data_IF_754036506163
#
_entry.id   IF_754036506163
#
_cell.length_a   1.000
_cell.length_b   1.000
_cell.length_c   1.000
_cell.angle_alpha   90.00
_cell.angle_beta   90.00
_cell.angle_gamma   90.00
#
_symmetry.space_group_name_H-M   'P 1'
#
loop_
_entity.id
_entity.type
_entity.pdbx_description
1 polymer ?
#
# COMPACT_ATOMS: atom_id res chain seq x y z
N UNK A 1 25.66 13.41 0.34
CA UNK A 1 26.43 13.44 -1.05
C UNK A 1 25.17 12.89 -2.43
N UNK A 2 24.58 13.56 -2.81
CA UNK A 2 23.31 13.73 -3.35
C UNK A 2 22.52 12.29 -4.04
N UNK A 3 21.52 12.38 -4.04
CA UNK A 3 20.72 11.05 -4.59
C UNK A 3 21.06 10.83 -6.02
N UNK A 4 21.07 9.19 -6.34
CA UNK A 4 21.50 9.20 -7.89
C UNK A 4 20.66 10.06 -8.91
N UNK A 5 21.54 10.59 -9.95
CA UNK A 5 20.28 11.34 -11.02
C UNK A 5 19.04 10.94 -11.36
N UNK A 6 19.19 9.15 -11.38
CA UNK A 6 17.74 8.48 -12.35
C UNK A 6 16.62 8.33 -10.90
N UNK A 7 17.02 8.77 -9.42
CA UNK A 7 16.17 8.84 -8.25
C UNK A 7 15.04 9.17 -8.88
N UNK A 8 13.89 8.06 -8.68
CA UNK A 8 12.60 8.48 -8.66
C UNK A 8 11.93 9.24 -7.53
N UNK A 9 11.78 10.25 -7.42
CA UNK A 9 10.90 10.84 -6.82
C UNK A 9 9.45 11.35 -7.35
N UNK A 10 8.71 10.50 -6.21
CA UNK A 10 7.28 10.39 -6.80
C UNK A 10 6.39 11.02 -5.44
N UNK A 11 4.61 10.55 -5.55
CA UNK A 11 4.27 11.04 -4.80
C UNK A 11 2.79 9.48 -5.02
N UNK A 12 2.32 9.23 -3.94
CA UNK A 12 1.48 8.06 -3.91
C UNK A 12 -0.37 8.82 -3.28
N UNK A 13 -1.41 8.23 -4.43
CA UNK A 13 -2.87 8.15 -3.62
C UNK A 13 -3.29 6.85 -4.41
N UNK A 14 -4.11 6.63 -3.18
CA UNK A 14 -5.29 5.37 -4.02
C UNK A 14 -6.65 5.43 -4.30
N UNK A 15 -7.26 4.88 -4.82
CA UNK A 15 -8.51 4.95 -5.47
C UNK A 15 -9.86 5.56 -4.52
N UNK A 16 -9.98 4.04 -3.63
CA UNK A 16 -11.27 4.60 -2.49
C UNK A 16 -10.73 5.97 -1.99
N UNK A 17 -9.39 6.08 -1.35
CA UNK A 17 -9.06 7.05 -0.64
C UNK A 17 -9.21 8.46 -1.37
N UNK A 18 -9.44 9.06 -2.42
CA UNK A 18 -9.11 10.16 -2.72
C UNK A 18 -10.39 10.40 -3.79
N UNK A 19 -10.97 9.30 -4.74
CA UNK A 19 -12.09 9.14 -6.28
C UNK A 19 -13.12 9.65 -5.54
N UNK A 20 -13.64 8.96 -4.65
CA UNK A 20 -15.38 9.70 -5.08
C UNK A 20 -15.94 8.71 -6.18
N UNK A 21 -17.30 9.62 -6.24
CA UNK A 21 -18.06 9.53 -7.38
C UNK A 21 -18.24 7.77 -6.93
N UNK A 22 -18.54 7.23 -6.31
CA UNK A 22 -18.67 5.90 -5.63
C UNK A 22 -19.95 5.16 -6.42
N UNK A 23 -20.91 5.57 -6.72
CA UNK A 23 -22.07 5.39 -7.47
C UNK A 23 -22.63 5.74 -9.19
N UNK A 24 -21.26 6.32 -9.69
CA UNK A 24 -21.13 6.82 -10.58
C UNK A 24 -20.39 6.45 -11.90
N UNK A 25 -21.12 6.69 -13.26
CA UNK A 25 -20.52 6.33 -14.35
C UNK A 25 -20.65 4.42 -14.68
N UNK A 26 -21.78 3.80 -14.15
CA UNK A 26 -22.12 2.30 -13.71
C UNK A 26 -20.78 1.42 -12.65
N UNK A 27 -20.07 2.50 -11.96
CA UNK A 27 -19.29 1.76 -10.68
C UNK A 27 -20.05 0.35 -10.22
N UNK A 28 -19.84 -0.20 -9.56
CA UNK A 28 -20.39 -1.24 -8.86
C UNK A 28 -19.60 -0.81 -7.49
N UNK A 29 -20.03 -1.21 -6.00
CA UNK A 29 -19.53 -1.33 -4.69
C UNK A 29 -18.53 -2.44 -4.43
N UNK A 30 -17.42 -1.57 -4.07
CA UNK A 30 -16.36 -2.32 -3.43
C UNK A 30 -16.55 -2.93 -1.98
N UNK A 31 -15.80 -3.96 -1.22
CA UNK A 31 -16.16 -4.15 0.12
C UNK A 31 -15.79 -3.11 0.96
N UNK A 32 -15.37 -1.99 0.42
CA UNK A 32 -15.16 -0.87 1.22
C UNK A 32 -16.44 0.31 1.35
N UNK A 33 -17.03 0.18 0.27
CA UNK A 33 -18.25 1.01 0.29
C UNK A 33 -19.03 0.10 0.73
N UNK A 34 -19.22 -0.68 1.20
CA UNK A 34 -20.36 -1.92 2.20
C UNK A 34 -19.98 -1.48 3.08
N UNK A 35 -18.34 -1.40 3.57
CA UNK A 35 -17.98 -1.39 5.41
C UNK A 35 -17.70 0.25 5.76
N UNK A 36 -17.82 1.11 5.37
CA UNK A 36 -17.75 2.47 5.40
C UNK A 36 -19.03 3.01 5.57
N UNK A 37 -20.27 2.58 4.88
CA UNK A 37 -21.25 3.18 5.40
C UNK A 37 -22.25 2.36 6.67
N UNK A 38 -21.01 1.24 7.13
CA UNK A 38 -21.79 1.05 8.36
C UNK A 38 -22.01 1.26 9.62
N UNK A 39 -22.94 1.31 10.42
CA UNK A 39 -22.48 2.39 11.93
C UNK A 39 -21.26 2.05 12.16
N UNK A 40 -20.68 2.66 12.97
CA UNK A 40 -19.32 2.38 14.13
C UNK A 40 -18.71 1.84 13.19
N UNK A 41 -18.20 2.09 11.93
CA UNK A 41 -16.95 0.97 11.75
C UNK A 41 -15.92 2.11 10.92
N UNK A 42 -16.03 3.58 11.43
CA UNK A 42 -15.20 4.40 10.56
C UNK A 42 -15.28 5.66 12.01
N UNK A 43 -13.85 5.78 12.41
CA UNK A 43 -13.69 6.86 13.53
C UNK A 43 -14.12 8.15 12.89
N UNK A 44 -14.56 9.08 13.86
CA UNK A 44 -15.26 10.71 13.21
C UNK A 44 -16.47 9.93 12.75
N UNK A 45 -17.29 8.92 11.98
CA UNK A 45 -18.07 8.91 10.82
C UNK A 45 -17.48 9.59 9.37
N UNK A 46 -18.07 8.99 8.71
CA UNK A 46 -17.82 9.34 7.26
C UNK A 46 -17.77 7.81 6.30
N UNK A 47 -17.33 8.38 4.61
CA UNK A 47 -17.23 6.92 3.71
C UNK A 47 -16.55 7.90 2.81
N UNK A 48 -15.78 6.88 2.02
CA UNK A 48 -15.25 7.52 0.64
C UNK A 48 -16.50 7.75 -0.60
N UNK A 49 -17.58 8.12 0.08
CA UNK A 49 -18.83 8.39 -1.27
C UNK A 49 -18.35 9.70 -2.30
N UNK A 50 -17.65 10.34 -2.04
CA UNK A 50 -17.30 11.74 -1.79
C UNK A 50 -15.82 11.88 -1.99
N UNK A 51 -15.20 11.92 -1.02
CA UNK A 51 -14.15 11.92 -0.52
C UNK A 51 -13.13 12.94 -1.09
N UNK A 52 -12.52 13.32 -1.78
CA UNK A 52 -11.45 14.12 -2.20
C UNK A 52 -11.97 14.45 -3.57
N UNK A 53 -13.09 13.94 -3.97
CA UNK A 53 -13.98 14.45 -5.58
C UNK A 53 -12.78 14.22 -6.92
N UNK A 54 -11.72 13.51 -6.22
CA UNK A 54 -10.51 13.19 -7.67
C UNK A 54 -11.09 13.11 -8.89
N UNK A 55 -12.33 11.85 -8.67
CA UNK A 55 -12.98 11.67 -10.01
C UNK A 55 -13.40 12.86 -10.76
N UNK A 56 -14.25 13.91 -10.53
CA UNK A 56 -14.44 15.06 -11.04
C UNK A 56 -12.96 16.03 -11.05
N UNK A 57 -12.38 16.06 -10.15
CA UNK A 57 -10.85 17.07 -10.38
C UNK A 57 -9.80 16.74 -10.52
N UNK A 58 -9.96 15.25 -11.01
CA UNK A 58 -8.45 15.33 -11.28
C UNK A 58 -7.34 15.92 -12.42
N UNK A 59 -8.11 16.85 -13.00
CA UNK A 59 -7.04 17.89 -13.92
C UNK A 59 -6.67 19.38 -12.55
N UNK A 60 -7.51 19.12 -11.69
CA UNK A 60 -6.68 20.12 -10.74
C UNK A 60 -5.56 19.44 -9.83
N UNK A 61 -5.91 18.21 -9.46
CA UNK A 61 -5.16 17.65 -8.52
C UNK A 61 -3.48 17.01 -9.49
N UNK A 62 -4.10 17.15 -11.45
CA UNK A 62 -2.45 16.78 -11.74
C UNK A 62 -1.66 18.22 -11.58
N UNK A 63 -2.47 19.17 -12.24
CA UNK A 63 -1.95 20.60 -12.32
C UNK A 63 -0.65 20.73 -10.77
N UNK A 64 -1.56 19.93 -9.76
CA UNK A 64 -0.92 20.50 -8.82
C UNK A 64 0.72 19.59 -8.24
N UNK A 65 0.25 17.96 -9.09
CA UNK A 65 1.70 17.32 -8.98
C UNK A 65 2.14 17.92 -10.20
N UNK A 66 2.08 18.44 -11.08
CA UNK A 66 3.29 19.24 -11.87
C UNK A 66 3.83 20.29 -11.29
N UNK A 67 3.26 20.98 -10.47
CA UNK A 67 3.61 22.19 -9.96
C UNK A 67 4.65 21.67 -8.73
N UNK A 68 4.43 20.14 -7.90
CA UNK A 68 5.22 20.05 -7.36
C UNK A 68 6.45 19.03 -7.98
N UNK A 69 6.04 18.74 -9.19
CA UNK A 69 7.96 18.69 -10.05
C UNK A 69 8.10 17.07 -9.58
N UNK A 70 7.30 16.59 -9.64
CA UNK A 70 7.41 14.83 -9.08
C UNK A 70 7.97 14.31 -10.11
N UNK A 71 8.99 12.94 -10.35
CA UNK A 71 8.66 12.28 -11.49
C UNK A 71 7.97 11.32 -11.77
N UNK A 72 7.28 10.69 -11.07
CA UNK A 72 6.28 9.91 -10.83
C UNK A 72 5.31 10.14 -10.08
N UNK A 73 4.19 9.22 -10.33
CA UNK A 73 2.71 9.38 -9.65
C UNK A 73 2.03 7.88 -9.60
N UNK A 74 2.31 7.49 -8.18
CA UNK A 74 1.65 6.18 -8.25
C UNK A 74 0.04 6.43 -7.75
N UNK A 75 -0.12 5.52 -8.71
CA UNK A 75 -2.16 5.64 -8.64
C UNK A 75 -2.24 3.83 -8.36
N UNK A 76 -3.56 4.00 -7.71
CA UNK A 76 -4.51 2.71 -7.88
C UNK A 76 -5.57 2.67 -8.88
N UNK A 77 -5.93 1.64 -9.18
CA UNK A 77 -7.57 1.35 -10.04
C UNK A 77 -8.32 0.86 -9.41
N UNK A 78 -9.50 1.28 -9.35
CA UNK A 78 -10.52 0.86 -8.61
C UNK A 78 -11.20 -0.42 -9.41
N UNK A 79 -10.97 -1.97 -9.24
CA UNK A 79 -11.12 -3.17 -10.36
C UNK A 79 -13.36 -2.56 -10.10
N UNK A 80 -13.79 -1.99 -9.05
CA UNK A 80 -15.48 -2.09 -9.20
C UNK A 80 -15.57 -1.16 -10.20
N UNK A 81 -15.14 -0.64 -10.40
CA UNK A 81 -14.84 0.41 -11.82
C UNK A 81 -15.36 0.08 -12.80
N UNK A 82 -14.14 -0.92 -12.94
CA UNK A 82 -13.73 -1.54 -14.61
C UNK A 82 -14.62 -2.57 -14.53
N UNK A 83 -15.08 -3.38 -13.62
CA UNK A 83 -15.92 -4.79 -13.44
C UNK A 83 -16.80 -4.39 -12.03
N UNK A 84 -17.82 -4.04 -12.45
CA UNK A 84 -19.09 -3.64 -11.38
C UNK A 84 -19.05 -4.73 -10.83
N UNK A 85 -19.64 -5.92 -11.21
CA UNK A 85 -19.30 -7.52 -10.64
C UNK A 85 -18.62 -8.16 -10.16
N UNK A 86 -17.36 -7.45 -10.65
CA UNK A 86 -15.72 -7.94 -10.32
C UNK A 86 -15.60 -8.88 -11.62
N UNK A 87 -16.29 -9.33 -12.16
CA UNK A 87 -16.11 -10.39 -13.19
C UNK A 87 -16.78 -10.03 -14.75
N UNK A 88 -17.09 -10.66 -16.02
CA UNK A 88 -17.84 -10.88 -16.89
C UNK A 88 -18.13 -9.41 -17.91
N UNK A 89 -18.72 -8.43 -17.49
CA UNK A 89 -18.64 -7.15 -18.77
C UNK A 89 -17.86 -5.97 -17.84
N UNK A 90 -17.07 -5.53 -18.54
CA UNK A 90 -16.10 -4.47 -18.75
C UNK A 90 -17.12 -3.34 -18.64
N UNK A 91 -16.95 -2.57 -17.93
CA UNK A 91 -17.66 -1.18 -17.53
C UNK A 91 -16.72 -0.12 -18.74
N UNK A 92 -17.10 0.38 -19.75
CA UNK A 92 -16.35 1.50 -20.82
C UNK A 92 -16.02 2.74 -20.00
N UNK A 93 -17.19 3.67 -19.49
CA UNK A 93 -17.18 4.69 -18.65
C UNK A 93 -16.07 5.10 -17.50
N UNK A 94 -16.05 3.68 -16.69
CA UNK A 94 -14.78 3.57 -16.17
C UNK A 94 -13.39 3.04 -16.41
N UNK A 95 -12.67 2.52 -17.82
CA UNK A 95 -12.15 2.79 -18.28
C UNK A 95 -11.90 4.20 -18.80
N UNK A 96 -12.40 4.56 -19.51
CA UNK A 96 -12.46 6.18 -19.85
C UNK A 96 -11.80 6.94 -19.27
N UNK A 97 -12.36 7.05 -17.61
CA UNK A 97 -11.98 7.87 -16.65
C UNK A 97 -10.39 7.72 -16.36
N UNK A 98 -9.67 6.60 -16.33
CA UNK A 98 -8.72 5.94 -15.96
C UNK A 98 -7.71 6.40 -17.48
N UNK A 99 -8.33 6.34 -18.21
CA UNK A 99 -7.52 6.49 -19.72
C UNK A 99 -7.40 7.91 -19.78
N UNK A 100 -8.45 9.07 -19.36
CA UNK A 100 -8.34 10.38 -19.06
C UNK A 100 -6.91 10.63 -18.44
N UNK A 101 -7.35 9.77 -17.21
CA UNK A 101 -6.34 10.35 -16.24
C UNK A 101 -4.68 9.96 -16.49
N UNK A 102 -4.07 8.93 -16.91
CA UNK A 102 -3.39 8.72 -17.18
C UNK A 102 -2.93 9.59 -18.60
N UNK A 103 -3.46 9.75 -19.62
CA UNK A 103 -3.01 10.87 -20.56
C UNK A 103 -2.80 12.12 -19.83
N UNK A 104 -3.18 12.62 -18.78
CA UNK A 104 -3.34 14.24 -18.23
C UNK A 104 -1.94 13.93 -17.01
N UNK A 105 -1.54 13.00 -16.90
CA UNK A 105 -0.83 13.07 -15.84
C UNK A 105 0.52 12.53 -16.67
N UNK A 106 0.69 12.41 -17.86
CA UNK A 106 1.41 11.73 -19.00
C UNK A 106 1.77 13.45 -19.74
N UNK A 107 0.88 13.87 -20.07
CA UNK A 107 0.78 15.61 -20.64
C UNK A 107 1.20 16.26 -19.68
N UNK A 108 1.60 15.83 -18.36
CA UNK A 108 2.49 17.06 -17.43
C UNK A 108 3.44 16.70 -17.21
N UNK A 109 4.30 15.97 -18.12
CA UNK A 109 5.33 15.01 -17.77
C UNK A 109 6.12 14.35 -16.72
N UNK A 110 5.07 13.45 -16.38
CA UNK A 110 5.05 12.95 -15.03
C UNK A 110 4.59 11.29 -15.02
N UNK A 111 5.82 10.60 -14.58
CA UNK A 111 5.27 9.06 -15.00
C UNK A 111 4.43 8.32 -13.92
N UNK A 112 3.15 8.30 -14.69
CA UNK A 112 2.35 6.84 -14.11
C UNK A 112 3.04 5.57 -13.34
N UNK A 113 2.42 5.11 -12.24
CA UNK A 113 2.78 3.70 -11.42
C UNK A 113 1.58 3.37 -11.69
N UNK A 114 0.93 2.27 -11.74
CA UNK A 114 -0.14 1.75 -11.93
C UNK A 114 -0.25 0.40 -10.90
N UNK A 115 -0.72 0.65 -9.87
CA UNK A 115 -1.86 -0.43 -8.63
C UNK A 115 -2.75 -1.11 -8.97
N UNK A 116 -2.86 -2.31 -9.51
CA UNK A 116 -3.71 -2.79 -9.42
C UNK A 116 -4.60 -3.24 -8.61
N UNK A 117 -4.15 -3.37 -7.16
CA UNK A 117 -5.17 -3.85 -6.27
C UNK A 117 -4.97 -2.90 -4.94
N UNK A 118 -5.95 -2.29 -4.78
CA UNK A 118 -5.48 -1.49 -2.69
C UNK A 118 -6.81 -1.62 -2.04
N UNK A 119 -7.18 -2.65 -2.11
CA UNK A 119 -7.93 -3.36 -1.32
C UNK A 119 -9.67 -3.19 -1.29
N UNK A 120 -9.57 -2.91 -2.78
CA UNK A 120 -10.96 -2.15 -3.09
C UNK A 120 -11.80 -3.41 -4.10
N UNK A 121 -11.64 -4.98 -3.38
CA UNK A 121 -12.38 -5.78 -3.98
C UNK A 121 -13.83 -5.73 -4.34
N UNK A 122 -14.37 -5.71 -5.77
CA UNK A 122 -15.57 -5.62 -5.69
C UNK A 122 -16.94 -6.84 -5.10
N UNK A 123 -17.86 -5.86 -4.53
CA UNK A 123 -18.80 -6.94 -3.50
C UNK A 123 -18.98 -7.51 -3.97
N UNK A 124 -19.86 -7.88 -5.53
CA UNK A 124 -19.56 -9.21 -5.87
C UNK A 124 -18.90 -10.18 -5.83
N UNK A 125 -17.92 -9.78 -5.76
CA UNK A 125 -16.96 -11.04 -6.03
C UNK A 125 -16.46 -12.10 -4.32
N UNK A 126 -16.73 -10.35 -3.83
CA UNK A 126 -16.55 -11.07 -1.91
C UNK A 126 -18.04 -11.57 -1.84
N UNK A 127 -19.09 -11.31 -2.01
CA UNK A 127 -20.55 -12.29 -1.54
C UNK A 127 -20.08 -13.79 -2.54
N UNK A 128 -19.21 -14.06 -3.65
CA UNK A 128 -18.76 -15.18 -3.73
C UNK A 128 -17.67 -16.03 -3.24
N UNK A 129 -17.54 -15.53 -2.21
CA UNK A 129 -15.91 -15.63 -0.93
C UNK A 129 -15.25 -14.93 -1.29
N UNK A 130 -14.88 -13.89 -2.12
CA UNK A 130 -13.79 -12.51 -2.46
C UNK A 130 -12.76 -13.65 -2.64
N UNK A 131 -11.66 -13.11 -1.71
CA UNK A 131 -10.22 -13.77 -1.64
C UNK A 131 -10.11 -14.98 -1.05
N UNK A 132 -10.99 -15.84 -0.10
CA UNK A 132 -11.20 -17.23 -0.19
C UNK A 132 -11.47 -18.38 -1.59
N UNK A 133 -12.00 -17.48 -2.47
CA UNK A 133 -12.63 -18.48 -3.68
C UNK A 133 -11.55 -18.39 -4.44
N UNK A 134 -10.65 -19.75 -4.97
CA UNK A 134 -9.65 -19.00 -6.04
C UNK A 134 -10.28 -18.59 -7.15
N UNK A 135 -11.50 -18.83 -7.67
CA UNK A 135 -11.86 -18.50 -8.73
C UNK A 135 -11.62 -16.68 -8.78
N UNK A 136 -11.80 -15.86 -7.83
CA UNK A 136 -11.19 -14.41 -7.40
C UNK A 136 -9.42 -14.24 -8.28
N UNK A 137 -8.76 -15.29 -8.03
CA UNK A 137 -7.57 -15.52 -8.80
C UNK A 137 -8.02 -14.61 -10.58
N UNK A 138 -8.56 -16.17 -10.89
CA UNK A 138 -8.68 -15.88 -12.29
C UNK A 138 -8.96 -14.24 -12.61
N UNK A 139 -10.16 -13.89 -12.36
CA UNK A 139 -10.81 -12.52 -12.45
C UNK A 139 -10.14 -11.72 -12.27
N UNK A 140 -8.98 -11.30 -10.99
CA UNK A 140 -8.13 -10.52 -11.19
C UNK A 140 -6.70 -10.58 -12.27
N UNK A 141 -6.47 -11.71 -12.75
CA UNK A 141 -5.93 -12.03 -13.78
C UNK A 141 -6.51 -11.29 -14.92
N UNK A 142 -7.82 -11.48 -15.04
CA UNK A 142 -8.21 -10.73 -16.09
C UNK A 142 -8.46 -9.37 -15.71
N UNK A 143 -8.64 -8.89 -15.03
CA UNK A 143 -9.05 -7.22 -14.82
C UNK A 143 -7.68 -6.78 -14.88
N UNK A 144 -6.12 -7.34 -14.40
CA UNK A 144 -5.02 -7.23 -14.93
C UNK A 144 -4.58 -6.76 -16.15
N UNK A 145 -5.19 -8.13 -17.18
CA UNK A 145 -5.22 -7.67 -18.76
C UNK A 145 -5.53 -6.84 -19.65
N UNK A 146 -6.98 -6.47 -19.13
CA UNK A 146 -7.81 -5.27 -19.08
C UNK A 146 -7.38 -4.40 -19.23
N UNK A 147 -6.35 -3.83 -17.94
CA UNK A 147 -5.55 -2.57 -17.78
C UNK A 147 -4.36 -2.20 -18.78
N UNK A 148 -3.73 -3.72 -18.35
CA UNK A 148 -2.66 -3.80 -19.54
C UNK A 148 -2.60 -3.50 -20.78
N UNK A 149 -4.18 -4.12 -21.24
CA UNK A 149 -4.45 -3.23 -22.99
C UNK A 149 -4.81 -2.01 -23.06
N UNK A 150 -5.14 -1.65 -21.65
CA UNK A 150 -5.87 -0.21 -21.69
C UNK A 150 -4.55 0.90 -21.81
N UNK A 151 -3.44 0.91 -20.87
CA UNK A 151 -2.50 1.65 -20.77
C UNK A 151 -1.69 0.89 -21.94
N UNK A 152 -1.62 0.30 -23.13
CA UNK A 152 -0.39 -0.11 -24.20
C UNK A 152 0.37 1.11 -24.57
N UNK A 153 1.29 1.15 -24.46
CA UNK A 153 2.09 2.21 -24.96
C UNK A 153 2.12 3.41 -24.29
N UNK A 154 1.48 3.43 -23.31
CA UNK A 154 1.90 4.40 -22.29
C UNK A 154 2.01 4.11 -21.09
N UNK A 155 1.95 2.97 -20.37
CA UNK A 155 2.48 3.02 -18.99
C UNK A 155 3.18 1.35 -19.36
N UNK A 156 4.57 1.86 -18.76
CA UNK A 156 5.07 0.82 -17.93
C UNK A 156 5.29 0.38 -16.70
N UNK A 157 5.30 1.01 -15.59
CA UNK A 157 5.32 0.13 -14.66
C UNK A 157 4.27 -0.20 -13.78
N UNK A 158 3.93 -1.49 -13.10
CA UNK A 158 2.73 -1.73 -12.63
C UNK A 158 3.12 -2.34 -11.19
N UNK A 159 2.17 -2.03 -10.70
CA UNK A 159 2.33 -2.50 -8.70
C UNK A 159 0.87 -3.40 -8.87
N UNK A 160 0.84 -5.45 -8.90
CA UNK A 160 0.09 -5.96 -8.92
C UNK A 160 -1.02 -5.78 -7.22
N UNK A 161 -0.30 -5.20 -6.25
CA UNK A 161 -1.09 -5.36 -4.42
C UNK A 161 -0.35 -4.29 -4.20
N UNK A 162 -1.16 -4.09 -3.30
CA UNK A 162 -0.55 -3.32 -2.24
C UNK A 162 -1.10 -3.78 -0.18
N UNK A 163 0.14 -3.83 0.31
CA UNK A 163 -0.15 -4.10 1.62
C UNK A 163 -1.21 -4.90 1.38
N UNK A 164 -0.70 -6.46 1.29
CA UNK A 164 -1.64 -7.38 1.41
C UNK A 164 -2.13 -7.95 2.77
N UNK A 165 -1.03 -7.76 3.91
CA UNK A 165 -1.47 -7.81 5.26
C UNK A 165 -2.37 -7.04 6.15
N UNK A 166 -2.65 -5.67 5.66
CA UNK A 166 -4.21 -4.63 5.60
C UNK A 166 -5.20 -5.45 5.27
N UNK A 167 -5.43 -6.29 4.35
CA UNK A 167 -6.70 -7.22 3.49
C UNK A 167 -6.75 -8.23 4.97
N UNK A 168 -5.59 -9.02 4.90
CA UNK A 168 -5.63 -10.18 5.65
C UNK A 168 -5.84 -10.37 6.94
N UNK A 169 -4.93 -9.37 7.68
CA UNK A 169 -5.06 -9.07 9.47
C UNK A 169 -5.98 -8.47 9.47
N UNK A 170 -6.32 -7.19 8.67
CA UNK A 170 -7.09 -6.24 9.08
C UNK A 170 -8.26 -6.30 9.24
N UNK A 171 -8.62 -7.21 7.93
CA UNK A 171 -9.55 -7.62 7.20
C UNK A 171 -10.43 -8.99 8.46
N UNK A 172 -9.57 -10.08 8.51
CA UNK A 172 -10.02 -11.06 8.59
C UNK A 172 -10.35 -11.62 9.75
N UNK A 173 -8.70 -11.05 10.55
CA UNK A 173 -8.44 -11.07 12.00
C UNK A 173 -8.55 -10.48 13.24
N UNK A 174 -8.63 -9.02 12.40
CA UNK A 174 -8.56 -7.72 13.64
C UNK A 174 -10.11 -7.21 13.52
N UNK A 175 -10.60 -7.41 12.13
CA UNK A 175 -11.33 -7.08 12.02
C UNK A 175 -12.04 -5.46 11.75
N UNK A 176 -10.96 -4.37 11.99
CA UNK A 176 -10.81 -3.44 11.89
C UNK A 176 -10.94 -2.54 10.28
N UNK A 177 -10.63 -3.62 9.23
CA UNK A 177 -10.60 -3.30 7.87
C UNK A 177 -11.87 -3.90 7.42
N UNK A 178 -12.16 -3.45 6.10
CA UNK A 178 -13.15 -4.38 5.65
C UNK A 178 -12.13 -5.47 5.03
N UNK A 179 -13.04 -6.81 5.27
CA UNK A 179 -14.97 -6.74 5.27
C UNK A 179 -15.27 -6.74 6.98
N UNK A 180 -14.30 -6.09 7.59
CA UNK A 180 -14.58 -6.73 9.24
C UNK A 180 -14.58 -7.96 9.93
N UNK A 181 -14.33 -9.26 9.53
CA UNK A 181 -14.16 -10.26 10.04
C UNK A 181 -13.30 -10.70 11.06
N UNK A 182 -13.51 -11.04 12.11
CA UNK A 182 -12.75 -11.02 13.48
C UNK A 182 -12.58 -12.63 13.29
N UNK A 183 -11.07 -12.79 13.75
CA UNK A 183 -10.81 -14.28 14.40
C UNK A 183 -10.61 -15.38 13.46
N UNK A 184 -10.93 -15.12 12.00
CA UNK A 184 -10.99 -16.00 11.09
C UNK A 184 -9.93 -16.68 10.29
N UNK A 185 -8.41 -17.32 10.93
CA UNK A 185 -7.27 -17.40 10.72
C UNK A 185 -7.44 -18.64 9.18
N UNK A 186 -8.43 -19.25 9.24
CA UNK A 186 -7.98 -20.14 8.21
C UNK A 186 -8.33 -19.58 7.01
N UNK A 187 -9.56 -18.91 6.95
CA UNK A 187 -9.94 -17.56 5.42
C UNK A 187 -8.76 -16.34 5.40
N UNK A 188 -8.50 -16.17 6.69
CA UNK A 188 -7.39 -15.14 6.46
C UNK A 188 -6.10 -16.18 5.46
N UNK A 189 -5.51 -17.13 6.17
CA UNK A 189 -4.72 -17.92 5.11
C UNK A 189 -5.03 -18.37 4.02
N UNK A 190 -6.10 -18.61 3.69
CA UNK A 190 -6.74 -18.93 2.54
C UNK A 190 -6.58 -17.74 1.31
N UNK A 191 -7.20 -16.79 2.10
CA UNK A 191 -7.24 -15.55 1.57
C UNK A 191 -5.68 -15.00 0.95
N UNK A 192 -4.70 -15.17 2.01
CA UNK A 192 -3.53 -14.97 1.49
C UNK A 192 -2.80 -15.63 0.67
N UNK A 193 -2.85 -16.81 0.37
CA UNK A 193 -2.08 -17.64 -0.87
C UNK A 193 -3.01 -17.19 -1.81
N UNK A 194 -4.27 -17.20 -1.76
CA UNK A 194 -4.88 -17.01 -3.24
C UNK A 194 -4.68 -15.43 -3.71
N UNK A 195 -4.29 -14.22 -3.37
CA UNK A 195 -4.49 -13.23 -3.09
C UNK A 195 -2.67 -12.53 -3.59
N UNK A 196 -1.50 -13.79 -3.35
CA UNK A 196 -0.60 -14.40 -3.41
C UNK A 196 -0.54 -14.66 -5.27
N UNK A 197 -0.85 -15.52 -5.23
CA UNK A 197 -0.83 -16.39 -6.31
C UNK A 197 -1.79 -16.11 -7.66
N UNK A 198 -2.49 -14.72 -7.21
CA UNK A 198 -3.07 -13.67 -8.24
C UNK A 198 -1.69 -12.86 -8.67
N UNK A 199 -1.17 -12.26 -7.62
CA UNK A 199 -0.35 -11.50 -8.15
C UNK A 199 1.36 -11.98 -9.22
N UNK A 200 1.38 -13.41 -8.62
CA UNK A 200 2.59 -14.81 -9.50
C UNK A 200 1.69 -14.69 -10.80
N UNK A 201 0.34 -14.91 -10.95
CA UNK A 201 -0.26 -15.13 -12.09
C UNK A 201 -0.31 -14.03 -13.18
N UNK A 202 -0.52 -12.52 -12.18
CA UNK A 202 -0.59 -11.32 -13.28
C UNK A 202 0.79 -11.33 -13.41
N UNK A 203 1.85 -11.41 -12.70
CA UNK A 203 3.51 -11.16 -13.11
C UNK A 203 3.68 -11.93 -14.54
N UNK A 204 3.67 -12.90 -14.68
CA UNK A 204 3.60 -14.20 -15.59
C UNK A 204 2.28 -13.95 -17.06
N UNK A 205 1.52 -13.37 -16.81
CA UNK A 205 0.43 -12.74 -17.85
C UNK A 205 1.18 -11.39 -18.57
N UNK A 206 2.20 -10.63 -18.08
CA UNK A 206 2.33 -9.12 -17.71
C UNK A 206 3.85 -10.02 -18.80
N UNK A 207 4.60 -10.29 -18.12
CA UNK A 207 5.71 -10.82 -18.79
C UNK A 207 5.68 -11.55 -20.18
N UNK A 208 4.45 -12.15 -20.83
CA UNK A 208 4.07 -12.75 -21.58
C UNK A 208 3.35 -11.69 -22.62
N UNK A 209 2.71 -10.15 -22.31
CA UNK A 209 3.05 -9.24 -23.40
C UNK A 209 4.17 -8.55 -24.19
N UNK A 210 5.55 -8.91 -23.42
CA UNK A 210 6.64 -8.22 -23.75
C UNK A 210 6.50 -6.80 -23.61
N UNK A 211 6.02 -6.21 -23.07
CA UNK A 211 5.68 -4.45 -22.60
C UNK A 211 7.24 -3.83 -22.92
N UNK A 212 7.48 -3.09 -23.70
CA UNK A 212 8.79 -2.60 -23.41
C UNK A 212 9.35 -1.77 -22.65
N UNK A 213 10.55 -2.06 -22.01
CA UNK A 213 10.85 -1.82 -20.99
C UNK A 213 9.82 -1.10 -19.77
N UNK A 214 8.93 -2.54 -19.45
CA UNK A 214 8.09 -2.71 -18.69
C UNK A 214 8.42 -3.30 -17.24
N UNK A 215 8.37 -3.13 -16.00
CA UNK A 215 8.30 -3.60 -15.12
C UNK A 215 7.00 -4.18 -14.47
N UNK A 216 7.46 -4.75 -13.59
CA UNK A 216 6.09 -4.98 -12.43
C UNK A 216 6.44 -5.45 -11.38
N UNK A 217 5.78 -4.92 -10.14
CA UNK A 217 6.52 -5.00 -9.20
C UNK A 217 4.97 -5.42 -8.03
N UNK A 218 5.16 -5.37 -6.42
CA UNK A 218 4.36 -5.57 -5.37
C UNK A 218 4.40 -4.14 -4.67
N UNK A 219 3.52 -3.77 -3.90
CA UNK A 219 3.64 -2.81 -2.42
C UNK A 219 3.85 -3.88 -1.05
N UNK A 220 4.23 -4.17 -0.31
CA UNK A 220 4.34 -4.56 0.40
C UNK A 220 4.44 -3.27 2.22
N UNK A 221 3.85 -3.21 2.65
CA UNK A 221 3.75 -2.64 3.91
C UNK A 221 4.47 -3.57 5.40
N UNK A 222 5.81 -2.82 5.89
CA UNK A 222 6.87 -3.47 6.32
C UNK A 222 6.92 -2.72 7.50
N UNK A 223 6.40 -3.21 8.43
CA UNK A 223 6.79 -2.50 9.97
C UNK A 223 7.91 -4.03 10.42
N UNK A 224 9.32 -3.15 11.14
CA UNK A 224 10.07 -3.90 11.30
C UNK A 224 9.89 -4.24 13.06
N UNK A 225 10.07 -5.46 13.32
CA UNK A 225 9.70 -6.12 14.52
C UNK A 225 11.19 -6.64 15.77
N UNK A 226 11.08 -5.52 16.14
CA UNK A 226 12.31 -5.44 17.37
C UNK A 226 11.88 -6.25 19.21
N UNK A 227 12.98 -6.73 19.14
CA UNK A 227 12.03 -7.30 20.76
C UNK A 227 12.59 -6.03 21.74
N UNK A 228 11.67 -5.73 22.43
CA UNK A 228 11.59 -4.58 23.17
C UNK A 228 13.07 -4.93 24.48
N UNK A 229 13.61 -6.45 24.64
CA UNK A 229 14.37 -6.36 25.57
C UNK A 229 15.38 -7.51 24.70
N UNK A 230 16.78 -7.55 24.63
CA UNK A 230 17.60 -8.32 24.30
C UNK A 230 17.93 -9.46 24.98
N UNK A 231 16.90 -10.36 25.45
CA UNK A 231 16.46 -11.74 25.96
C UNK A 231 16.05 -13.12 24.70
N UNK A 232 16.11 -14.50 25.23
CA UNK A 232 16.15 -14.90 23.91
C UNK A 232 14.96 -15.07 23.52
N UNK A 233 13.55 -14.88 24.90
CA UNK A 233 12.50 -14.91 24.73
C UNK A 233 11.56 -14.08 23.37
N UNK A 234 12.50 -12.96 24.00
CA UNK A 234 11.69 -11.86 23.20
C UNK A 234 12.13 -11.94 21.76
N UNK A 235 13.64 -12.05 21.32
CA UNK A 235 13.78 -12.39 19.95
C UNK A 235 13.02 -13.60 19.10
N UNK A 236 13.00 -14.78 20.11
CA UNK A 236 12.24 -15.43 19.24
C UNK A 236 10.52 -15.28 18.83
N UNK A 237 10.38 -14.22 19.96
CA UNK A 237 8.93 -13.40 19.77
C UNK A 237 9.19 -12.78 18.27
N UNK A 238 9.70 -11.73 18.56
CA UNK A 238 9.78 -10.97 17.27
C UNK A 238 9.93 -11.76 16.42
N UNK A 239 10.85 -12.30 15.95
CA UNK A 239 10.97 -13.39 14.94
C UNK A 239 9.72 -14.11 14.11
N UNK A 240 9.20 -14.61 15.16
CA UNK A 240 7.21 -15.05 14.99
C UNK A 240 6.54 -14.22 14.54
N UNK A 241 6.42 -13.48 15.44
CA UNK A 241 5.87 -11.79 14.59
C UNK A 241 5.51 -11.66 12.94
N UNK A 242 7.63 -11.39 12.56
CA UNK A 242 8.08 -11.14 11.57
C UNK A 242 7.62 -12.28 10.46
N UNK A 243 7.00 -13.31 10.82
CA UNK A 243 6.37 -14.23 9.71
C UNK A 243 5.28 -13.89 9.35
N UNK A 244 4.85 -13.73 9.93
CA UNK A 244 3.32 -13.28 9.79
C UNK A 244 2.66 -11.59 9.32
N UNK A 245 3.95 -10.75 9.82
CA UNK A 245 3.86 -9.12 9.42
C UNK A 245 4.14 -8.40 8.20
N UNK A 246 5.65 -9.50 8.03
CA UNK A 246 6.42 -8.96 7.20
C UNK A 246 6.88 -10.65 5.53
N UNK A 247 7.78 -11.66 6.87
CA UNK A 247 8.15 -12.46 5.57
C UNK A 247 6.95 -13.04 5.10
N UNK A 248 5.56 -13.53 5.72
CA UNK A 248 4.52 -13.89 4.29
C UNK A 248 4.65 -13.13 3.67
N UNK A 249 4.40 -11.99 3.17
CA UNK A 249 4.40 -11.26 2.33
C UNK A 249 5.56 -11.05 0.93
N UNK A 250 6.30 -10.32 1.99
CA UNK A 250 7.58 -10.21 1.14
C UNK A 250 8.44 -11.82 0.45
N UNK A 251 8.69 -12.65 1.08
CA UNK A 251 9.16 -13.30 0.46
C UNK A 251 8.78 -14.26 -0.74
N UNK A 252 7.02 -14.70 -0.73
CA UNK A 252 6.67 -15.15 -2.23
C UNK A 252 6.93 -14.10 -2.99
N UNK A 253 6.78 -13.32 -2.75
CA UNK A 253 6.98 -11.85 -4.04
C UNK A 253 8.26 -11.58 -4.52
N UNK A 254 9.54 -11.69 -3.77
CA UNK A 254 10.57 -11.52 -4.28
C UNK A 254 11.90 -12.90 -4.44
N UNK A 255 11.54 -13.74 -3.08
CA UNK A 255 12.24 -15.09 -3.78
C UNK A 255 10.93 -16.51 -4.50
N UNK A 256 10.05 -16.01 -4.63
CA UNK A 256 9.14 -16.89 -5.25
C UNK A 256 8.25 -18.28 -4.55
N UNK A 257 8.90 -17.84 -3.25
CA UNK A 257 8.96 -19.00 -1.82
C UNK A 257 8.05 -18.67 -0.76
N UNK A 258 7.37 -19.09 -0.12
CA UNK A 258 6.83 -18.93 1.72
C UNK A 258 8.20 -19.25 2.53
N UNK A 259 7.68 -18.43 3.29
CA UNK A 259 9.18 -18.55 4.19
C UNK A 259 8.90 -20.04 5.09
N UNK A 260 9.96 -20.72 5.08
CA UNK A 260 9.60 -22.50 6.06
C UNK A 260 9.23 -22.41 7.16
N UNK A 261 9.66 -21.52 8.16
CA UNK A 261 9.42 -21.11 9.71
C UNK A 261 7.75 -20.79 9.40
N UNK A 262 7.27 -20.44 8.74
CA UNK A 262 5.89 -19.76 8.45
C UNK A 262 5.13 -21.12 8.25
N UNK A 263 5.25 -21.87 7.07
CA UNK A 263 4.55 -23.16 7.01
C UNK A 263 4.41 -23.96 7.61
N UNK A 264 5.94 -24.31 9.17
CA UNK A 264 5.73 -25.35 9.90
C UNK A 264 4.85 -24.54 10.86
N UNK A 265 4.84 -23.14 11.30
CA UNK A 265 3.47 -22.80 12.43
C UNK A 265 2.39 -22.97 11.71
N UNK A 266 2.30 -22.88 10.82
CA UNK A 266 0.67 -22.94 9.68
C UNK A 266 0.61 -24.91 10.00
N UNK A 267 1.41 -25.21 9.50
CA UNK A 267 1.39 -26.88 9.37
C UNK A 267 0.80 -27.51 10.99
N UNK A 268 1.71 -27.13 11.64
CA UNK A 268 1.21 -27.23 13.05
C UNK A 268 -0.07 -27.13 13.86
N UNK A 269 -0.51 -25.38 13.66
CA UNK A 269 -2.12 -25.58 13.67
C UNK A 269 -2.84 -25.70 12.95
N UNK A 270 -2.78 -26.84 12.15
CA UNK A 270 -3.82 -26.94 10.71
C UNK A 270 -4.23 -25.74 10.58
N UNK A 271 -3.34 -24.90 9.97
CA UNK A 271 -3.99 -24.23 8.79
C UNK A 271 -3.45 -23.65 7.47
N UNK A 272 -2.96 -24.66 6.91
CA UNK A 272 -2.19 -24.84 5.76
C UNK A 272 -3.23 -24.82 4.46
N UNK A 273 -3.15 -23.58 3.99
CA UNK A 273 -4.09 -23.67 2.83
C UNK A 273 -4.02 -24.18 2.00
N UNK A 274 -5.38 -24.62 1.68
CA UNK A 274 -5.53 -25.46 0.22
C UNK A 274 -4.90 -24.92 -1.40
N UNK A 275 -4.13 -25.40 -1.52
CA UNK A 275 -3.12 -24.86 -2.88
C UNK A 275 -3.32 -25.99 -4.06
N UNK A 276 -3.50 -25.28 -5.45
CA UNK A 276 -3.71 -26.27 -6.49
C UNK A 276 -1.92 -27.05 -6.36
N UNK A 277 -1.54 -28.40 -7.62
CA UNK A 277 -0.41 -28.72 -7.45
C UNK A 277 0.38 -28.07 -8.19
N UNK A 278 0.03 -27.42 -9.36
CA UNK A 278 1.02 -26.46 -9.93
C UNK A 278 1.43 -24.91 -8.99
N UNK A 279 1.01 -24.68 -7.68
CA UNK A 279 1.31 -22.90 -7.56
C UNK A 279 2.04 -22.70 -7.12
N UNK A 280 3.15 -23.75 -6.32
CA UNK A 280 4.43 -23.52 -6.38
C UNK A 280 5.39 -22.85 -6.77
N UNK A 281 4.75 -24.14 -8.07
CA UNK A 281 6.13 -23.63 -9.39
C UNK A 281 5.85 -22.53 -10.12
N UNK A 282 4.15 -22.07 -10.40
CA UNK A 282 3.98 -20.51 -10.61
C UNK A 282 4.71 -19.42 -10.06
N UNK A 283 4.20 -19.57 -8.36
CA UNK A 283 4.84 -18.96 -7.63
C UNK A 283 6.59 -18.52 -7.70
N UNK A 284 7.72 -19.42 -8.16
CA UNK A 284 8.66 -19.81 -7.51
C UNK A 284 9.35 -19.65 -9.70
N UNK A 285 8.70 -19.47 -10.30
CA UNK A 285 8.76 -18.91 -11.65
C UNK A 285 8.76 -17.23 -12.03
N UNK A 286 7.70 -16.65 -11.16
CA UNK A 286 6.88 -15.42 -11.42
C UNK A 286 7.55 -14.30 -10.05
N UNK A 287 8.93 -14.38 -9.12
CA UNK A 287 9.26 -13.36 -8.62
C UNK A 287 8.89 -12.22 -9.23
N UNK A 288 8.54 -10.51 -8.39
CA UNK A 288 8.66 -9.51 -8.99
C UNK A 288 9.87 -8.79 -9.34
N UNK A 289 9.64 -7.51 -10.49
CA UNK A 289 11.04 -7.19 -11.25
C UNK A 289 11.48 -5.90 -9.96
N UNK A 290 10.39 -5.57 -9.08
CA UNK A 290 10.73 -4.67 -8.00
C UNK A 290 10.06 -5.28 -6.66
N UNK A 291 10.45 -4.80 -6.30
CA UNK A 291 9.42 -4.53 -4.72
C UNK A 291 9.06 -2.94 -4.09
N UNK A 292 7.91 -2.18 -3.90
CA UNK A 292 7.52 -1.62 -2.94
C UNK A 292 7.58 -1.63 -1.93
N UNK A 293 7.94 -0.72 -0.48
CA UNK A 293 7.97 -0.76 0.71
C UNK A 293 7.23 0.40 0.84
N UNK A 294 6.10 -0.05 2.01
CA UNK A 294 5.46 0.77 2.50
C UNK A 294 5.68 1.36 3.83
N UNK A 295 6.51 1.93 4.79
CA UNK A 295 7.12 2.33 5.97
C UNK A 295 6.56 3.25 6.56
N UNK A 296 6.05 2.97 7.67
CA UNK A 296 5.60 4.40 8.51
C UNK A 296 6.11 4.19 10.34
N UNK A 297 6.32 2.82 10.53
CA UNK A 297 6.83 2.91 11.89
C UNK A 297 7.37 1.31 11.98
N UNK A 298 7.91 1.10 13.56
CA UNK A 298 8.39 0.05 13.86
C UNK A 298 7.29 -0.89 14.85
N UNK A 299 6.93 -2.06 15.08
CA UNK A 299 6.31 -2.48 16.18
C UNK A 299 7.96 -2.95 17.45
N UNK A 300 7.91 -2.62 18.33
CA UNK A 300 8.45 -3.54 19.79
C UNK A 300 7.52 -4.14 20.42
N UNK A 301 7.90 -5.55 20.26
CA UNK A 301 7.18 -6.60 21.28
C UNK A 301 7.75 -7.06 22.37
N UNK A 302 7.00 -7.48 23.45
CA UNK A 302 7.59 -8.31 24.76
C UNK A 302 6.27 -9.41 24.85
N UNK A 303 6.58 -10.52 25.44
CA UNK A 303 6.05 -11.42 26.16
C UNK A 303 4.29 -10.74 26.72
N UNK A 304 3.37 -11.30 26.58
CA UNK A 304 2.14 -10.41 27.16
C UNK A 304 2.28 -12.02 28.02
N UNK A 305 1.99 -11.81 29.70
CA UNK A 305 1.59 -12.47 30.84
C UNK A 305 -0.21 -12.79 30.76
N UNK A 306 -0.77 -14.63 30.74
CA UNK A 306 -1.72 -14.30 30.35
C UNK A 306 -2.73 -14.23 29.34
N UNK A 307 -1.60 -14.24 28.11
CA UNK A 307 -2.00 -14.32 27.08
C UNK A 307 -2.86 -16.16 26.47
N UNK A 308 -3.49 -15.90 25.80
CA UNK A 308 -4.56 -17.04 25.20
C UNK A 308 -3.79 -17.71 24.44
N UNK A 309 -3.10 -19.26 24.36
CA UNK A 309 -2.04 -19.85 23.03
C UNK A 309 -3.40 -19.76 21.92
N UNK A 310 -4.58 -19.86 21.83
CA UNK A 310 -5.69 -19.83 20.89
C UNK A 310 -5.78 -18.56 19.94
N UNK A 311 -5.34 -17.17 20.80
CA UNK A 311 -5.47 -16.18 19.91
C UNK A 311 -4.12 -15.35 19.85
N UNK A 312 -3.13 -15.41 18.95
CA UNK A 312 -1.52 -15.17 18.50
C UNK A 312 -1.56 -14.24 18.93
N UNK A 313 -2.83 -12.98 18.72
CA UNK A 313 -2.64 -11.50 19.13
C UNK A 313 -2.70 -11.18 20.18
N UNK A 314 -2.97 -12.40 21.05
CA UNK A 314 -3.22 -12.08 22.87
C UNK A 314 -1.72 -12.66 23.55
N UNK A 315 -0.49 -12.99 22.62
CA UNK A 315 0.65 -13.21 23.37
C UNK A 315 1.60 -12.71 23.60
N UNK A 316 1.34 -11.28 23.45
CA UNK A 316 2.27 -9.89 23.21
C UNK A 316 1.72 -8.57 23.28
N UNK A 317 2.48 -8.02 23.84
CA UNK A 317 1.95 -6.67 23.99
C UNK A 317 3.41 -5.94 23.05
N UNK A 318 2.73 -4.41 22.71
CA UNK A 318 2.96 -3.62 21.78
C UNK A 318 3.76 -2.21 22.38
N UNK A 319 5.01 -1.88 22.59
CA UNK A 319 5.54 -1.22 24.14
C UNK A 319 6.27 0.50 22.69
N UNK A 320 5.52 0.86 22.18
CA UNK A 320 6.03 2.19 21.43
C UNK A 320 6.59 2.97 22.30
N UNK A 321 7.28 4.10 21.55
CA UNK A 321 8.10 4.94 22.21
C UNK A 321 7.69 6.21 21.63
N UNK A 322 8.47 7.58 22.41
CA UNK A 322 7.99 8.72 22.04
C UNK A 322 9.72 9.24 21.42
N UNK A 323 9.28 10.28 20.09
CA UNK A 323 7.89 10.32 19.73
C UNK A 323 7.17 9.92 18.66
N UNK A 324 5.88 10.55 18.51
CA UNK A 324 4.70 9.79 18.13
C UNK A 324 3.98 10.92 17.07
N UNK A 325 3.51 10.20 15.71
CA UNK A 325 2.36 10.87 14.77
C UNK A 325 1.14 11.08 15.69
N UNK A 326 0.61 11.80 14.83
CA UNK A 326 -0.94 11.97 15.29
C UNK A 326 -1.80 10.82 15.43
N UNK A 327 -1.48 9.65 14.66
CA UNK A 327 -1.92 8.28 14.51
C UNK A 327 -1.09 7.58 15.36
N UNK A 328 -0.63 7.81 16.51
CA UNK A 328 -0.16 7.62 17.66
C UNK A 328 1.27 6.67 17.64
N UNK A 329 1.90 6.44 16.27
CA UNK A 329 2.83 5.22 15.74
C UNK A 329 4.03 5.96 16.19
N UNK A 330 5.01 5.22 16.53
CA UNK A 330 6.35 5.69 16.64
C UNK A 330 7.16 6.29 15.51
N UNK A 331 7.66 7.46 15.88
CA UNK A 331 8.45 8.17 14.95
C UNK A 331 9.94 7.56 14.82
N UNK A 332 9.71 6.49 14.04
CA UNK A 332 11.72 5.90 14.08
C UNK A 332 12.11 5.63 12.63
N UNK A 333 13.08 6.74 12.46
CA UNK A 333 13.17 6.75 11.00
C UNK A 333 14.91 5.40 11.04
N UNK A 334 15.51 5.22 11.46
CA UNK A 334 16.45 4.27 11.36
C UNK A 334 15.68 2.50 11.11
N UNK A 335 14.06 2.69 11.38
CA UNK A 335 13.71 1.09 10.76
C UNK A 335 13.50 1.47 9.93
N UNK A 336 13.24 2.30 9.10
CA UNK A 336 13.43 2.40 7.40
C UNK A 336 14.50 1.32 6.91
N UNK A 337 15.64 2.20 7.74
CA UNK A 337 17.12 1.83 7.09
C UNK A 337 17.32 0.41 7.62
N UNK A 338 16.89 -0.29 8.26
CA UNK A 338 17.31 -1.49 9.20
C UNK A 338 15.59 -2.07 7.84
N UNK A 339 14.83 -2.03 7.37
CA UNK A 339 14.16 -2.28 6.49
C UNK A 339 14.64 -2.54 5.24
N UNK A 340 15.20 -1.83 4.43
CA UNK A 340 15.84 -1.72 3.43
C UNK A 340 16.98 -2.11 3.24
N UNK A 341 17.81 -2.92 4.44
CA UNK A 341 18.98 -3.14 4.41
C UNK A 341 19.09 -5.11 4.74
N UNK A 342 17.51 -5.15 5.66
CA UNK A 342 17.09 -6.19 5.67
C UNK A 342 16.84 -7.17 4.39
N UNK A 343 16.05 -6.23 3.31
CA UNK A 343 15.67 -6.76 2.00
C UNK A 343 16.60 -6.86 1.11
N UNK A 344 17.95 -6.14 1.27
CA UNK A 344 19.28 -5.97 0.79
C UNK A 344 19.60 -7.29 0.72
N UNK A 345 19.85 -7.59 2.25
CA UNK A 345 20.91 -8.93 2.68
C UNK A 345 20.25 -10.26 3.10
N UNK A 346 18.93 -10.99 2.94
CA UNK A 346 17.75 -11.39 3.10
C UNK A 346 17.87 -11.90 1.57
N UNK A 347 17.15 -10.98 0.30
CA UNK A 347 16.79 -11.27 -0.52
C UNK A 347 17.88 -10.80 -1.64
N UNK A 348 18.90 -10.59 -1.59
CA UNK A 348 20.10 -10.46 -2.93
C UNK A 348 19.30 -8.87 -3.56
N UNK A 349 19.53 -8.00 -2.57
CA UNK A 349 19.78 -6.58 -3.05
C UNK A 349 18.62 -6.38 -4.23
N UNK A 350 17.40 -6.66 -4.27
CA UNK A 350 15.84 -6.35 -5.26
C UNK A 350 16.28 -5.21 -5.34
N UNK A 351 15.56 -4.73 -6.38
CA UNK A 351 15.46 -3.41 -7.04
C UNK A 351 14.53 -2.67 -6.04
N UNK A 352 13.97 -1.44 -5.04
CA UNK A 352 13.25 -1.41 -4.17
C UNK A 352 12.74 -0.05 -4.48
N UNK A 353 11.53 0.81 -4.09
CA UNK A 353 11.13 1.68 -4.28
C UNK A 353 10.74 1.76 -2.53
N UNK A 354 11.09 3.32 -1.90
CA UNK A 354 9.99 3.23 -1.01
C UNK A 354 8.59 3.59 -1.33
N UNK A 355 7.34 3.27 -1.74
CA UNK A 355 6.11 3.43 -2.19
C UNK A 355 5.44 3.85 -1.54
N UNK A 356 5.23 3.95 0.03
CA UNK A 356 4.81 4.75 0.92
C UNK A 356 5.96 5.56 2.08
N UNK A 357 5.87 6.24 2.08
CA UNK A 357 6.32 7.12 3.49
C UNK A 357 5.94 8.26 3.86
N UNK A 358 5.25 8.49 4.83
CA UNK A 358 4.90 9.73 5.18
C UNK A 358 4.03 9.96 6.71
N UNK A 359 3.64 11.03 7.54
CA UNK A 359 2.69 10.81 9.00
C UNK A 359 1.86 11.88 8.63
N UNK A 360 0.50 11.16 9.62
CA UNK A 360 -0.62 12.35 9.82
C UNK A 360 -0.08 13.15 11.19
N UNK A 361 0.01 14.53 10.75
CA UNK A 361 0.42 15.35 11.64
C UNK A 361 -0.70 16.12 12.30
N UNK A 362 -0.63 17.14 13.47
CA UNK A 362 -1.61 17.50 14.21
C UNK A 362 -2.44 18.78 12.82
N UNK A 363 -2.01 19.26 12.40
CA UNK A 363 -2.16 20.11 11.60
C UNK A 363 -3.19 21.51 11.90
N UNK A 364 -2.70 22.37 13.22
CA UNK A 364 -3.33 22.84 13.30
C UNK A 364 -2.58 24.34 13.06
N UNK A 365 -1.71 24.78 12.81
CA UNK A 365 -1.10 25.90 12.65
C UNK A 365 -1.78 26.97 11.02
N UNK A 366 -1.85 27.55 10.98
CA UNK A 366 -2.30 28.47 10.06
C UNK A 366 -1.64 29.70 10.02
N UNK A 367 -1.23 29.77 9.11
CA UNK A 367 -0.77 31.24 8.70
C UNK A 367 -0.87 31.01 7.02
N UNK A 368 -0.77 33.01 6.93
CA UNK A 368 -1.10 33.07 5.21
C UNK A 368 -1.62 32.36 4.72
N UNK A 369 -2.76 31.95 4.49
CA UNK A 369 -3.84 30.67 4.05
C UNK A 369 -2.83 29.26 3.77
N UNK A 370 -2.01 29.34 4.29
CA UNK A 370 -1.17 27.90 4.81
C UNK A 370 -1.10 27.56 5.91
N UNK A 371 -1.11 26.10 5.93
CA UNK A 371 -0.93 24.98 7.40
C UNK A 371 0.58 25.03 7.14
N UNK A 372 1.38 25.49 8.12
CA UNK A 372 2.77 25.27 9.08
C UNK A 372 3.08 24.24 9.85
N UNK A 373 3.18 22.81 8.69
CA UNK A 373 3.55 21.65 9.35
C UNK A 373 4.61 21.25 8.96
N UNK A 374 5.81 21.65 9.78
CA UNK A 374 7.20 21.45 10.00
C UNK A 374 7.28 20.70 11.53
N UNK A 375 6.94 19.53 11.54
CA UNK A 375 6.55 18.12 12.03
C UNK A 375 6.38 17.33 10.90
N UNK A 376 5.80 17.67 9.76
CA UNK A 376 5.62 16.57 8.74
C UNK A 376 7.07 16.85 7.63
N UNK A 377 7.49 17.89 7.96
CA UNK A 377 8.82 18.32 7.20
C UNK A 377 9.70 17.54 7.78
N UNK A 378 10.05 17.74 9.25
CA UNK A 378 11.19 17.05 9.91
C UNK A 378 10.89 15.38 9.59
N UNK A 379 9.45 14.55 9.79
CA UNK A 379 9.44 13.58 9.77
C UNK A 379 10.09 13.17 8.12
N UNK A 380 9.46 13.65 7.31
CA UNK A 380 10.03 13.37 6.04
C UNK A 380 11.55 13.78 5.59
N UNK A 381 12.18 14.75 5.96
CA UNK A 381 13.71 14.91 6.07
C UNK A 381 14.63 13.85 6.62
N UNK A 382 13.68 13.49 7.68
CA UNK A 382 15.04 12.20 8.51
C UNK A 382 14.76 10.91 7.73
N UNK A 383 13.83 10.63 7.25
CA UNK A 383 13.14 9.54 6.63
C UNK A 383 14.01 8.91 5.55
N UNK A 384 14.01 10.59 4.73
CA UNK A 384 14.30 10.47 3.16
C UNK A 384 16.63 10.58 3.55
N UNK A 385 17.09 11.06 4.98
CA UNK A 385 18.19 11.15 5.24
C UNK A 385 18.97 9.24 5.70
N UNK A 386 17.99 8.86 6.06
CA UNK A 386 18.30 7.29 6.16
C UNK A 386 17.89 6.11 4.96
N UNK A 387 17.09 6.61 4.37
CA UNK A 387 17.20 6.33 2.72
C UNK A 387 18.64 6.66 1.66
N UNK A 388 18.76 7.47 2.32
CA UNK A 388 20.23 8.13 1.11
C UNK A 388 21.00 7.25 1.97
N UNK A 389 21.41 7.30 3.37
CA UNK A 389 22.30 6.18 4.16
C UNK A 389 21.78 4.64 3.56
N UNK A 390 21.11 4.33 3.48
CA UNK A 390 20.86 2.78 3.18
C UNK A 390 21.06 2.60 1.37
N UNK A 391 20.96 4.12 0.23
CA UNK A 391 21.57 3.72 -0.64
C UNK A 391 23.36 3.58 -0.36
N UNK A 392 23.92 4.71 0.20
CA UNK A 392 25.36 5.10 0.61
C UNK A 392 25.76 3.13 0.87
N UNK A 393 25.30 2.52 2.14
CA UNK A 393 25.41 1.40 2.50
C UNK A 393 25.32 -0.03 1.28
N UNK A 394 24.76 0.51 0.14
CA UNK A 394 24.26 -0.50 -1.32
C UNK A 394 23.06 -0.78 -1.59
N UNK A 395 22.58 -0.41 -0.89
CA UNK A 395 20.86 -1.39 -1.17
C UNK A 395 20.21 -0.38 -2.22
N UNK A 396 19.91 -1.01 -3.39
CA UNK A 396 19.17 -0.87 -4.91
C UNK A 396 17.86 -0.03 -4.59
N UNK A 397 18.41 1.18 -4.20
CA UNK A 397 16.69 2.21 -4.33
C UNK A 397 16.56 3.03 -4.82
N UNK A 398 15.32 2.94 -6.10
CA UNK A 398 14.90 2.95 -6.99
C UNK A 398 14.80 4.97 -7.21
N UNK A 399 13.59 5.13 -6.04
CA UNK A 399 13.14 5.68 -5.45
C UNK A 399 12.29 5.77 -4.35
N UNK A 400 11.57 7.23 -4.11
CA UNK A 400 10.78 7.05 -2.74
C UNK A 400 9.45 7.70 -2.98
N UNK A 401 8.31 7.62 -2.97
CA UNK A 401 7.00 8.17 -2.50
C UNK A 401 6.71 8.44 -1.60
N UNK A 402 5.94 9.98 -1.41
CA UNK A 402 5.24 10.24 -0.14
C UNK A 402 3.89 9.88 0.00
N UNK A 403 3.53 9.26 0.93
CA UNK A 403 2.34 9.43 1.03
C UNK A 403 1.58 10.38 2.22
N UNK A 404 0.99 11.30 1.61
CA UNK A 404 -0.12 11.31 0.30
C UNK A 404 0.16 12.41 -0.08
N UNK A 405 -0.40 12.64 -1.54
CA UNK A 405 -0.48 13.85 -1.74
C UNK A 405 -1.56 14.98 -1.54
N UNK A 406 -2.99 14.55 -1.08
CA UNK A 406 -3.62 15.34 -0.34
C UNK A 406 -4.31 14.34 0.70
N UNK A 407 -4.91 15.40 1.87
CA UNK A 407 -5.70 14.53 3.01
C UNK A 407 -6.93 13.80 1.80
N UNK A 408 -7.35 12.78 2.77
CA UNK A 408 -7.76 11.69 2.41
C UNK A 408 -8.68 10.82 3.32
N UNK A 409 -9.31 9.82 2.70
CA UNK A 409 -9.95 9.11 3.68
C UNK A 409 -9.15 7.57 4.02
N UNK A 410 -8.74 7.62 5.40
CA UNK A 410 -7.85 7.36 5.78
C UNK A 410 -8.68 5.62 6.32
N UNK A 411 -8.70 5.01 5.88
CA UNK A 411 -9.63 3.84 6.00
C UNK A 411 -10.60 3.66 7.42
N UNK A 412 -10.16 3.13 8.14
CA UNK A 412 -10.62 2.65 9.78
C UNK A 412 -10.72 4.09 10.48
N UNK A 413 -9.83 5.36 10.52
CA UNK A 413 -9.69 6.46 10.89
C UNK A 413 -11.08 7.45 10.35
N UNK A 414 -11.19 7.21 9.21
CA UNK A 414 -11.91 8.04 8.35
C UNK A 414 -11.25 9.37 8.30
N UNK A 415 -11.94 10.88 8.34
CA UNK A 415 -11.09 11.93 7.82
C UNK A 415 -10.29 12.68 8.97
N UNK A 416 -10.06 11.61 10.35
CA UNK A 416 -9.37 12.02 11.29
C UNK A 416 -7.94 12.13 11.32
N UNK A 417 -7.18 11.99 10.27
CA UNK A 417 -5.64 11.47 10.33
C UNK A 417 -5.27 12.39 8.54
N UNK A 418 -4.71 13.31 8.36
CA UNK A 418 -4.18 14.04 7.37
C UNK A 418 -2.71 13.62 7.03
N UNK A 419 -2.77 12.98 6.20
CA UNK A 419 -0.87 12.50 5.64
C UNK A 419 -0.85 13.57 4.68
N UNK A 420 -1.80 14.42 3.72
CA UNK A 420 -1.44 14.78 2.47
C UNK A 420 -0.59 15.98 2.74
N UNK A 421 0.25 16.32 2.10
CA UNK A 421 1.00 17.49 1.29
C UNK A 421 0.23 18.54 1.01
N UNK A 422 -1.23 18.44 0.46
CA UNK A 422 -2.36 19.12 0.29
C UNK A 422 -3.38 18.89 1.38
N UNK A 423 -3.64 19.92 2.10
CA UNK A 423 -5.24 20.03 2.68
C UNK A 423 -6.03 20.28 2.07
N UNK A 424 -7.08 19.41 2.12
CA UNK A 424 -8.38 19.58 1.86
C UNK A 424 -9.43 20.23 2.23
N UNK A 425 -10.25 21.06 2.08
CA UNK A 425 -11.15 21.21 3.01
C UNK A 425 -12.34 20.79 2.88
N UNK A 426 -13.09 20.14 4.09
CA UNK A 426 -14.23 19.16 3.83
C UNK A 426 -15.44 19.05 3.41
N UNK A 427 -16.00 20.47 3.82
CA UNK A 427 -17.01 21.36 3.40
C UNK A 427 -17.08 21.90 1.80
N UNK A 428 -15.75 22.29 1.20
CA UNK A 428 -15.90 23.12 -0.37
C UNK A 428 -14.76 22.09 -1.08
N UNK A 429 -14.10 21.21 -0.94
CA UNK A 429 -13.55 20.20 -1.37
C UNK A 429 -11.89 21.35 -2.23
N UNK A 430 -11.92 22.08 -1.31
CA UNK A 430 -10.42 23.34 -1.71
C UNK A 430 -9.44 22.69 -1.43
N UNK A 431 -8.69 22.36 -1.99
CA UNK A 431 -7.11 22.22 -1.96
C UNK A 431 -6.51 23.70 -1.71
N UNK A 432 -5.81 22.95 -0.75
CA UNK A 432 -4.74 24.30 -0.06
C UNK A 432 -3.62 23.52 0.33
N UNK A 433 -1.71 23.83 -0.48
CA UNK A 433 -0.76 22.69 0.02
C UNK A 433 -0.29 23.70 1.03
N UNK A 434 0.21 22.76 1.36
CA UNK A 434 1.14 22.91 3.12
C UNK A 434 2.21 23.41 3.04
N UNK A 435 2.88 23.97 3.84
CA UNK A 435 4.08 23.84 3.97
C UNK A 435 5.30 23.13 2.78
N UNK A 436 5.00 22.22 3.90
CA UNK A 436 5.72 20.38 3.34
C UNK A 436 5.05 20.20 1.89
N UNK A 437 4.38 20.93 1.06
CA UNK A 437 4.51 20.70 -0.25
C UNK A 437 4.99 21.81 -1.15
N UNK A 438 5.72 22.38 -0.63
CA UNK A 438 6.88 23.56 -0.96
C UNK A 438 8.14 23.13 -0.53
N UNK A 439 8.06 22.49 0.60
CA UNK A 439 9.59 21.75 1.03
C UNK A 439 9.63 20.91 -0.03
N UNK A 440 9.08 19.91 -0.16
CA UNK A 440 8.85 18.65 -1.15
C UNK A 440 9.48 18.84 -2.53
N UNK A 441 8.68 20.21 -3.07
CA UNK A 441 8.89 20.63 -4.18
C UNK A 441 10.28 21.21 -4.56
N UNK A 442 11.02 21.83 -3.32
CA UNK A 442 11.92 22.55 -4.07
C UNK A 442 12.95 21.49 -3.90
N UNK A 443 12.87 20.30 -2.44
CA UNK A 443 13.82 18.99 -2.79
C UNK A 443 13.51 18.28 -3.83
N UNK A 444 12.57 18.51 -4.33
CA UNK A 444 12.72 17.17 -5.81
C UNK A 444 13.58 18.08 -6.62
N UNK A 445 13.01 19.81 -6.99
CA UNK A 445 13.76 20.75 -7.73
C UNK A 445 15.52 20.09 -7.60
N UNK A 446 16.01 20.18 -5.77
CA UNK A 446 17.38 20.18 -6.12
C UNK A 446 17.98 18.61 -6.03
N UNK A 447 16.99 17.38 -6.24
CA UNK A 447 17.46 16.55 -6.65
C UNK A 447 17.74 15.79 -5.00
N UNK A 448 17.17 16.17 -3.72
CA UNK A 448 17.85 15.65 -2.78
C UNK A 448 18.03 16.87 -1.56
N UNK A 449 18.31 16.83 -0.17
CA UNK A 449 18.10 17.20 0.89
C UNK A 449 18.93 18.54 0.99
#
# INVERSE_FOLDING_TARGET
>A
MAFPKNFDWGIASSAYQTEGGYNEDGKGPSIWDVFSNQPGRINGGGNGNICCDHYHRFREDVALLKELGVDSYRLSVSWSRVFPEGAGKVNPEGLQFYSDLVDEILAAGISPIVNLHHYDIPQALYEKGGWENRETVDHFVRYAATLFDLFEGRVSRYMTLNDVRGTMLGGYVTGERAPGRRGELKAAVQGWHNITMSSAKVIENFRKRQVPGGEIGCVMGVMPIYPDEDTHECRKLAKAISYFYNDAFLSPVIAGKYPDGLLEILDERGLMPMMASDDLEVLARNPADYVGVSYYTCMRVAPREGGDPGNPMSLFERRGRDPRTKSGWEIYPDGLYDTLMHIKDTYGNPKVYVSENGAAMPDEIWKNGMIEDDDRIAYLRDHIAVTERALMDGANILGFHVWSLMDNFEWQQGFTKGFGLIHIDRETLKRSPKKSFYWYRDLVANRGL
#
